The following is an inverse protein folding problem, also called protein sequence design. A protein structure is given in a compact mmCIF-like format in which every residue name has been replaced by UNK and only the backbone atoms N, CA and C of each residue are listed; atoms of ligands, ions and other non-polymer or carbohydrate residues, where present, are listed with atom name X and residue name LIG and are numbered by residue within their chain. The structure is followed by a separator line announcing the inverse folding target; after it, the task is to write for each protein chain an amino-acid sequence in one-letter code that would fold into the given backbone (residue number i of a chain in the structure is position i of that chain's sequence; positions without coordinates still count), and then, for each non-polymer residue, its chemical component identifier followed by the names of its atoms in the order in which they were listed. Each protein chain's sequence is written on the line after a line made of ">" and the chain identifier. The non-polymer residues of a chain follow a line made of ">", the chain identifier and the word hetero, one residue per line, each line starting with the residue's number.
data_IF_154277634237
#
_entry.id   IF_154277634237
#
_cell.length_a   1.000
_cell.length_b   1.000
_cell.length_c   1.000
_cell.angle_alpha   90.00
_cell.angle_beta   90.00
_cell.angle_gamma   90.00
#
_symmetry.space_group_name_H-M   'P 1'
#
loop_
_entity.id
_entity.type
_entity.pdbx_description
1 polymer ?
#
# COMPACT_ATOMS: atom_id res chain seq x y z
N UNK A 1 45.63 17.24 -22.07
CA UNK A 1 45.38 18.07 -20.71
C UNK A 1 43.70 17.88 -20.68
N UNK A 2 43.79 16.94 -19.37
CA UNK A 2 43.50 16.61 -17.93
C UNK A 2 43.13 17.27 -17.22
N UNK A 3 42.18 17.03 -16.41
CA UNK A 3 41.65 17.75 -14.78
C UNK A 3 40.29 18.35 -15.48
N UNK A 4 39.17 18.27 -14.44
CA UNK A 4 38.98 17.83 -13.28
C UNK A 4 37.51 17.67 -13.02
N UNK A 5 37.24 15.86 -12.84
CA UNK A 5 35.91 15.92 -12.70
C UNK A 5 35.80 16.89 -10.88
N UNK A 6 34.66 17.13 -10.57
CA UNK A 6 34.66 17.71 -8.89
C UNK A 6 32.80 16.98 -8.51
N UNK A 7 34.31 16.23 -7.70
CA UNK A 7 33.17 15.32 -6.25
C UNK A 7 33.19 16.68 -5.10
N UNK A 8 31.86 16.58 -4.82
CA UNK A 8 32.44 17.75 -3.48
C UNK A 8 31.46 16.34 -2.74
N UNK A 9 32.48 16.53 -1.78
CA UNK A 9 32.83 15.15 -0.89
C UNK A 9 31.53 15.75 0.66
N UNK A 10 31.41 14.57 1.09
CA UNK A 10 30.45 13.98 2.08
C UNK A 10 30.52 15.25 3.42
N UNK A 11 29.64 16.33 3.28
CA UNK A 11 30.27 17.42 4.94
C UNK A 11 29.86 16.42 5.81
N UNK A 12 30.97 15.87 6.48
CA UNK A 12 30.77 15.77 7.85
C UNK A 12 30.40 16.53 9.00
N UNK A 13 29.47 16.57 9.35
CA UNK A 13 29.20 17.89 10.25
C UNK A 13 28.37 17.21 11.46
N UNK A 14 29.26 16.83 12.79
CA UNK A 14 28.55 16.93 14.29
C UNK A 14 27.42 16.11 14.43
N UNK A 15 27.45 14.74 15.04
CA UNK A 15 27.00 14.05 15.81
C UNK A 15 26.87 14.28 16.98
N UNK A 16 26.50 15.96 17.06
CA UNK A 16 26.38 16.48 19.32
C UNK A 16 25.87 14.72 20.10
N UNK A 17 26.14 13.88 20.66
CA UNK A 17 25.73 13.03 21.40
C UNK A 17 25.42 13.45 22.97
N UNK A 18 24.21 13.57 22.76
CA UNK A 18 23.60 13.87 23.84
C UNK A 18 23.40 13.01 24.93
N UNK A 19 24.00 12.97 26.29
CA UNK A 19 24.25 11.96 27.08
C UNK A 19 22.44 12.06 27.30
N UNK A 20 21.63 11.01 27.72
CA UNK A 20 20.44 11.10 28.13
C UNK A 20 21.08 10.99 29.65
N UNK A 21 20.44 11.76 30.11
CA UNK A 21 20.01 11.71 31.34
C UNK A 21 19.39 10.31 32.11
N UNK A 22 20.45 9.53 33.06
CA UNK A 22 19.42 8.08 33.20
C UNK A 22 18.12 8.54 33.78
N UNK A 23 17.10 8.18 32.87
CA UNK A 23 16.10 7.49 33.26
C UNK A 23 15.85 6.74 34.52
N UNK A 24 15.68 6.74 35.83
CA UNK A 24 15.39 6.49 36.84
C UNK A 24 14.88 4.66 36.62
N UNK A 25 15.12 3.85 36.52
CA UNK A 25 14.56 2.52 36.07
C UNK A 25 13.44 2.76 36.74
N UNK A 26 12.37 2.80 36.82
CA UNK A 26 10.84 2.50 37.78
C UNK A 26 11.16 0.41 38.06
N UNK A 27 11.65 0.01 38.96
CA UNK A 27 11.84 -1.58 39.64
C UNK A 27 10.96 -1.80 39.05
N UNK A 28 11.55 -2.50 37.67
CA UNK A 28 10.43 -3.82 37.38
C UNK A 28 10.43 -5.04 38.34
N UNK A 29 9.07 -5.10 38.29
CA UNK A 29 8.26 -6.70 39.30
C UNK A 29 9.93 -7.93 39.11
N UNK A 30 9.48 -8.31 40.37
CA UNK A 30 10.69 -9.51 40.65
C UNK A 30 10.55 -10.77 39.46
N UNK A 31 11.23 -11.35 38.43
CA UNK A 31 11.26 -12.16 37.89
C UNK A 31 10.41 -13.18 38.50
N UNK A 32 9.73 -14.43 37.76
CA UNK A 32 8.89 -15.42 38.30
C UNK A 32 9.85 -16.63 38.19
N UNK A 33 9.80 -17.51 38.98
CA UNK A 33 10.78 -18.66 38.89
C UNK A 33 10.79 -19.28 37.61
N UNK A 34 12.07 -19.88 37.22
CA UNK A 34 11.58 -20.54 35.38
C UNK A 34 10.82 -21.44 35.34
N UNK A 35 9.84 -21.38 35.38
CA UNK A 35 8.62 -22.53 34.88
C UNK A 35 9.52 -22.83 33.08
N UNK A 36 9.92 -23.56 32.82
CA UNK A 36 10.28 -24.35 31.53
C UNK A 36 9.69 -24.46 30.64
N UNK A 37 8.90 -23.58 29.76
CA UNK A 37 7.60 -23.74 29.30
C UNK A 37 8.37 -23.32 27.77
N UNK A 38 8.26 -24.69 27.07
CA UNK A 38 9.10 -24.56 25.97
C UNK A 38 7.51 -23.85 25.25
N UNK A 39 7.06 -22.60 25.15
CA UNK A 39 5.64 -22.35 24.93
C UNK A 39 6.46 -21.47 23.23
N UNK A 40 6.15 -22.15 22.45
CA UNK A 40 5.82 -21.15 21.13
C UNK A 40 4.77 -19.71 21.01
N UNK A 41 5.55 -18.90 20.98
CA UNK A 41 4.83 -17.58 21.09
C UNK A 41 4.05 -17.37 19.79
N UNK A 42 2.81 -17.77 19.18
CA UNK A 42 2.40 -17.77 18.33
C UNK A 42 2.34 -16.49 18.02
N UNK A 43 3.39 -15.72 17.01
CA UNK A 43 2.93 -14.15 16.46
C UNK A 43 1.61 -14.12 16.18
N UNK A 44 0.55 -13.76 16.53
CA UNK A 44 -0.89 -13.34 16.38
C UNK A 44 -0.13 -11.74 15.25
N UNK A 45 -0.37 -11.62 13.72
CA UNK A 45 -0.14 -10.31 13.43
C UNK A 45 -0.90 -9.36 14.45
N UNK A 46 -1.17 -8.22 14.37
CA UNK A 46 -1.83 -7.30 14.58
C UNK A 46 -2.86 -7.14 13.49
N UNK A 47 -4.51 -7.11 13.78
CA UNK A 47 -5.32 -7.02 12.78
C UNK A 47 -5.30 -5.71 12.12
N UNK A 48 -4.75 -5.48 10.67
CA UNK A 48 -5.09 -4.57 9.89
C UNK A 48 -6.23 -4.02 9.97
N UNK A 49 -6.15 -3.08 10.31
CA UNK A 49 -7.17 -1.80 10.81
C UNK A 49 -7.74 -1.47 9.62
N UNK A 50 -8.88 -1.42 9.24
CA UNK A 50 -9.64 -1.05 8.14
C UNK A 50 -9.36 0.94 8.61
N UNK A 51 -9.29 1.01 9.51
CA UNK A 51 -8.88 2.51 10.12
C UNK A 51 -7.75 3.30 9.15
N UNK A 52 -7.03 2.13 9.40
CA UNK A 52 -5.35 2.55 8.50
C UNK A 52 -4.97 2.29 7.31
N UNK A 53 -6.50 3.16 6.50
CA UNK A 53 -6.85 3.25 4.95
C UNK A 53 -6.45 4.34 4.96
N UNK A 54 -5.16 4.37 4.84
CA UNK A 54 -3.83 6.08 4.46
C UNK A 54 -4.94 7.25 4.52
N UNK A 55 -4.22 7.84 5.86
CA UNK A 55 -4.22 9.45 5.84
C UNK A 55 -3.99 9.79 4.39
N UNK A 56 -3.33 9.55 3.40
CA UNK A 56 -3.22 10.15 2.58
C UNK A 56 -4.77 9.96 1.45
N UNK A 57 -5.51 8.71 1.12
CA UNK A 57 -6.43 8.81 0.95
C UNK A 57 -7.58 9.72 1.25
N UNK A 58 -7.66 9.65 2.46
CA UNK A 58 -8.82 10.67 3.48
C UNK A 58 -8.35 12.27 3.31
N UNK A 59 -6.94 12.45 3.13
CA UNK A 59 -6.69 13.52 2.33
C UNK A 59 -6.82 14.10 1.33
N UNK A 60 -6.52 13.32 0.33
CA UNK A 60 -6.94 13.28 -1.04
C UNK A 60 -8.23 13.67 -1.35
N UNK A 61 -9.41 12.79 -0.64
CA UNK A 61 -10.75 12.77 -0.99
C UNK A 61 -11.17 14.37 -0.54
N UNK A 62 -10.79 14.97 0.58
CA UNK A 62 -10.72 15.70 1.46
C UNK A 62 -10.46 17.42 0.48
N UNK A 63 -9.10 17.03 -0.31
CA UNK A 63 -8.85 18.59 -1.45
C UNK A 63 -9.23 18.08 -2.27
N UNK A 64 -9.67 16.99 -2.53
CA UNK A 64 -10.56 16.54 -4.05
C UNK A 64 -12.31 16.82 -4.37
N UNK A 65 -12.59 16.53 -2.88
CA UNK A 65 -14.13 16.49 -2.84
C UNK A 65 -14.85 17.80 -1.88
N UNK A 66 -13.80 18.36 -0.99
CA UNK A 66 -14.31 19.62 -0.19
C UNK A 66 -14.32 21.04 -0.50
N UNK A 67 -15.71 21.22 -0.94
CA UNK A 67 -15.43 23.23 -1.31
C UNK A 67 -14.50 23.66 -0.78
N UNK A 68 -13.55 24.25 -1.49
CA UNK A 68 -12.95 25.25 -0.64
C UNK A 68 -13.25 26.68 -1.21
N UNK A 69 -13.59 27.60 -0.44
CA UNK A 69 -13.96 28.61 -0.28
C UNK A 69 -12.35 30.17 -0.73
N UNK A 70 -12.67 30.53 -1.67
CA UNK A 70 -10.88 30.87 -2.32
C UNK A 70 -12.06 32.55 -1.74
N UNK A 71 -10.80 33.18 -0.70
CA UNK A 71 -10.84 34.93 -0.64
C UNK A 71 -10.44 35.83 -1.93
N UNK A 72 -9.54 35.21 -2.78
CA UNK A 72 -8.60 36.52 -3.29
C UNK A 72 -9.33 36.21 -5.07
N UNK A 73 -10.40 36.09 -5.48
CA UNK A 73 -11.37 35.99 -6.47
C UNK A 73 -11.28 37.60 -7.11
N UNK A 74 -10.63 37.96 -8.23
CA UNK A 74 -10.39 39.13 -8.99
C UNK A 74 -11.88 39.41 -9.97
N UNK A 75 -12.70 40.45 -9.62
CA UNK A 75 -13.77 39.95 -10.89
C UNK A 75 -13.58 39.75 -12.29
N UNK A 76 -14.90 39.37 -12.64
CA UNK A 76 -14.87 38.44 -13.93
C UNK A 76 -14.59 39.06 -15.35
N UNK A 77 -14.59 40.68 -14.98
CA UNK A 77 -14.07 41.49 -16.38
C UNK A 77 -12.82 41.93 -15.52
N UNK A 78 -12.62 41.66 -14.87
CA UNK A 78 -10.94 42.30 -14.36
C UNK A 78 -9.85 41.72 -15.62
N UNK A 79 -8.71 42.49 -15.43
CA UNK A 79 -8.07 42.15 -16.30
C UNK A 79 -6.80 41.18 -15.94
N UNK A 80 -5.82 40.88 -16.76
CA UNK A 80 -4.72 40.06 -15.96
C UNK A 80 -3.87 40.37 -15.22
N UNK A 81 -3.64 40.53 -14.05
CA UNK A 81 -2.44 40.81 -12.91
C UNK A 81 -1.15 40.34 -12.99
N UNK A 82 -0.23 40.64 -12.51
CA UNK A 82 0.96 40.07 -12.26
C UNK A 82 1.20 39.21 -11.87
N UNK A 83 0.16 38.41 -10.90
CA UNK A 83 0.50 37.29 -9.89
C UNK A 83 -0.70 36.19 -11.00
N UNK A 84 -1.26 36.40 -11.59
CA UNK A 84 -2.17 35.69 -12.89
C UNK A 84 -1.56 34.23 -13.17
N UNK A 85 -0.35 34.59 -13.71
CA UNK A 85 0.47 33.58 -14.60
C UNK A 85 0.84 32.34 -13.45
N UNK A 86 1.57 33.07 -12.18
CA UNK A 86 1.80 31.99 -11.40
C UNK A 86 0.59 31.78 -10.70
N UNK A 87 -0.21 31.97 -10.53
CA UNK A 87 -1.88 31.05 -10.01
C UNK A 87 -2.25 30.26 -11.12
N UNK A 88 -1.97 30.16 -12.63
CA UNK A 88 -2.83 29.69 -13.20
C UNK A 88 -1.21 28.39 -13.62
N UNK A 89 0.30 28.66 -13.64
CA UNK A 89 1.12 27.62 -13.64
C UNK A 89 0.84 26.47 -12.31
N UNK A 90 0.83 26.82 -11.01
CA UNK A 90 0.70 25.78 -9.60
C UNK A 90 -0.76 25.27 -10.04
N UNK A 91 -1.68 26.28 -10.68
CA UNK A 91 -3.56 25.34 -11.07
C UNK A 91 -2.86 23.83 -12.05
N UNK A 92 -2.60 24.42 -13.25
CA UNK A 92 -1.86 23.50 -14.14
C UNK A 92 -1.33 22.20 -14.04
N UNK A 93 -0.04 22.55 -12.94
CA UNK A 93 0.34 21.40 -12.28
C UNK A 93 -0.30 20.29 -10.91
N UNK A 94 -1.10 21.12 -10.57
CA UNK A 94 -1.83 20.09 -9.36
C UNK A 94 -2.92 19.57 -10.22
N UNK A 95 -3.49 19.97 -11.67
CA UNK A 95 -4.66 19.27 -12.25
C UNK A 95 -3.72 18.06 -13.13
N UNK A 96 -2.47 18.31 -13.37
CA UNK A 96 -1.81 17.43 -14.35
C UNK A 96 -1.20 16.19 -13.10
N UNK A 97 -1.21 16.29 -11.77
CA UNK A 97 -0.39 15.87 -11.15
C UNK A 97 -1.85 15.09 -10.54
N UNK A 98 -2.92 15.42 -10.77
CA UNK A 98 -4.75 14.80 -10.18
C UNK A 98 -4.82 13.68 -10.97
N UNK A 99 -4.74 14.17 -12.63
CA UNK A 99 -4.83 13.32 -13.99
C UNK A 99 -3.82 12.38 -13.68
N UNK A 100 -2.47 12.20 -13.98
CA UNK A 100 -1.72 11.42 -14.06
C UNK A 100 -2.05 10.30 -12.38
N UNK A 101 -2.43 10.31 -11.59
CA UNK A 101 -2.66 9.83 -10.46
C UNK A 101 -4.00 8.68 -10.61
N UNK A 102 -4.90 9.40 -11.22
CA UNK A 102 -6.30 8.60 -11.78
C UNK A 102 -6.05 7.95 -12.84
N UNK A 103 -5.37 8.11 -13.65
CA UNK A 103 -4.57 7.21 -14.78
C UNK A 103 -4.18 6.03 -14.39
N UNK A 104 -2.97 6.02 -13.04
CA UNK A 104 -2.32 5.20 -12.62
C UNK A 104 -3.12 4.17 -11.56
N UNK A 105 -4.43 5.19 -10.84
CA UNK A 105 -5.35 4.17 -10.33
C UNK A 105 -5.97 3.13 -11.12
N UNK A 106 -6.38 3.96 -12.26
CA UNK A 106 -7.00 2.97 -13.31
C UNK A 106 -6.47 1.98 -14.11
N UNK A 107 -5.19 2.26 -14.33
CA UNK A 107 -4.27 0.83 -14.53
C UNK A 107 -4.20 -0.44 -13.39
N UNK A 108 -3.70 0.37 -12.93
CA UNK A 108 -3.69 -0.67 -10.94
C UNK A 108 -4.78 -1.84 -11.18
N UNK A 109 -6.11 -0.59 -11.28
CA UNK A 109 -7.39 -2.00 -11.15
C UNK A 109 -7.76 -2.56 -12.21
N UNK A 110 -7.49 -2.45 -13.52
CA UNK A 110 -7.89 -3.04 -14.93
C UNK A 110 -6.47 -3.95 -14.51
N UNK A 111 -5.36 -3.80 -14.08
CA UNK A 111 -4.67 -4.70 -14.15
C UNK A 111 -4.76 -5.95 -13.17
N UNK A 112 -4.96 -5.47 -11.81
CA UNK A 112 -5.85 -6.37 -10.62
C UNK A 112 -6.99 -6.92 -11.19
N UNK A 113 -7.84 -6.93 -11.92
CA UNK A 113 -8.88 -7.31 -12.49
C UNK A 113 -8.91 -8.40 -13.53
N UNK A 114 -7.56 -8.19 -14.19
CA UNK A 114 -7.11 -8.99 -15.60
C UNK A 114 -6.61 -10.45 -14.92
N UNK A 115 -5.87 -9.69 -14.21
CA UNK A 115 -4.64 -11.25 -13.23
C UNK A 115 -6.12 -12.01 -12.74
N UNK A 116 -7.24 -11.48 -11.78
CA UNK A 116 -7.62 -12.53 -11.15
C UNK A 116 -9.21 -13.10 -12.22
N UNK A 117 -8.95 -12.50 -13.29
CA UNK A 117 -10.05 -13.12 -14.11
C UNK A 117 -8.76 -14.52 -14.70
N UNK A 118 -8.02 -14.04 -15.41
CA UNK A 118 -6.93 -14.98 -16.01
C UNK A 118 -6.38 -16.02 -14.41
N UNK A 119 -6.48 -15.89 -13.37
CA UNK A 119 -6.48 -17.04 -12.03
C UNK A 119 -7.41 -17.79 -12.39
N UNK A 120 -8.50 -16.99 -12.62
CA UNK A 120 -9.80 -18.21 -11.78
C UNK A 120 -10.19 -18.75 -13.49
N UNK A 121 -9.77 -18.22 -14.33
CA UNK A 121 -10.08 -19.18 -15.57
C UNK A 121 -9.06 -19.95 -15.85
N UNK A 122 -7.95 -20.39 -14.66
CA UNK A 122 -7.20 -21.40 -14.49
C UNK A 122 -7.13 -22.14 -13.66
N UNK A 123 -7.88 -21.82 -12.69
CA UNK A 123 -8.62 -22.57 -11.49
C UNK A 123 -10.04 -23.60 -11.79
N UNK A 124 -10.56 -22.88 -12.47
CA UNK A 124 -11.49 -23.12 -13.30
C UNK A 124 -11.24 -24.72 -13.99
N UNK A 125 -10.31 -24.04 -15.11
CA UNK A 125 -10.16 -25.29 -16.09
C UNK A 125 -9.28 -26.70 -15.21
N UNK A 126 -8.17 -26.33 -14.01
CA UNK A 126 -7.61 -27.37 -13.47
C UNK A 126 -9.11 -27.94 -12.77
N UNK A 127 -9.58 -27.26 -11.90
CA UNK A 127 -10.92 -28.36 -11.37
C UNK A 127 -11.45 -28.89 -12.21
N UNK A 128 -11.81 -28.35 -13.53
CA UNK A 128 -12.32 -29.35 -14.27
C UNK A 128 -11.93 -30.49 -14.93
N UNK A 129 -10.69 -30.46 -14.77
CA UNK A 129 -10.03 -31.84 -15.25
C UNK A 129 -10.16 -32.62 -13.41
N UNK A 130 -9.90 -31.75 -12.59
CA UNK A 130 -9.45 -33.18 -11.36
C UNK A 130 -11.06 -33.33 -10.98
N UNK A 131 -12.03 -32.82 -11.18
CA UNK A 131 -13.82 -33.26 -11.00
C UNK A 131 -13.85 -34.35 -11.63
N UNK A 132 -13.65 -34.50 -13.53
CA UNK A 132 -13.56 -34.93 -14.10
C UNK A 132 -13.02 -36.70 -14.09
N UNK A 133 -11.98 -36.24 -13.09
CA UNK A 133 -10.99 -37.26 -12.98
C UNK A 133 -10.98 -38.42 -11.77
N UNK A 134 -11.69 -37.54 -10.65
CA UNK A 134 -11.99 -38.08 -9.70
C UNK A 134 -13.47 -38.19 -9.78
N UNK A 135 -14.41 -38.00 -10.97
CA UNK A 135 -15.35 -38.94 -10.84
C UNK A 135 -16.08 -40.09 -11.51
N UNK A 136 -14.33 -40.10 -12.63
CA UNK A 136 -14.48 -41.83 -13.42
C UNK A 136 -13.44 -42.27 -12.32
N UNK A 137 -12.29 -42.18 -11.80
CA UNK A 137 -12.28 -42.98 -10.39
C UNK A 137 -13.20 -43.22 -9.24
N UNK A 138 -14.28 -42.48 -9.21
CA UNK A 138 -15.40 -43.16 -8.43
C UNK A 138 -16.09 -44.14 -8.94
N UNK A 139 -16.65 -43.94 -10.65
CA UNK A 139 -17.67 -45.03 -10.92
C UNK A 139 -16.71 -46.34 -11.60
N UNK A 140 -15.56 -46.32 -11.68
CA UNK A 140 -14.42 -47.41 -11.62
C UNK A 140 -15.02 -48.33 -10.37
N UNK A 141 -14.24 -47.63 -9.25
CA UNK A 141 -14.48 -48.04 -8.05
C UNK A 141 -15.94 -48.75 -7.16
N UNK A 142 -17.01 -47.88 -7.95
CA UNK A 142 -18.21 -48.67 -7.72
C UNK A 142 -18.57 -49.84 -8.90
N UNK A 143 -18.19 -49.68 -10.09
CA UNK A 143 -17.81 -50.82 -10.85
C UNK A 143 -17.49 -52.18 -10.39
N UNK A 144 -16.10 -52.13 -10.02
CA UNK A 144 -15.46 -53.47 -9.27
C UNK A 144 -15.96 -53.28 -8.00
N UNK A 145 -16.53 -52.57 -7.19
CA UNK A 145 -17.33 -53.14 -5.65
C UNK A 145 -18.45 -53.93 -6.50
N UNK A 146 -19.37 -53.40 -7.78
CA UNK A 146 -20.82 -54.15 -8.03
C UNK A 146 -20.30 -55.50 -8.47
N UNK A 147 -18.93 -56.12 -8.85
CA UNK A 147 -18.97 -57.19 -10.06
C UNK A 147 -18.31 -58.25 -9.00
N UNK A 148 -18.06 -57.80 -7.29
CA UNK A 148 -17.19 -58.88 -6.36
C UNK A 148 -18.75 -59.54 -6.00
N UNK A 149 -20.05 -58.66 -5.56
CA UNK A 149 -21.58 -59.26 -5.14
C UNK A 149 -21.66 -60.35 -6.39
#
# INVERSE_FOLDING_TARGET
>A
MSSSGRSTAVAAGDLQIVAASERQVAALPPRPPASSSTALVEYTPPAANPEEEDLEIKLRRILECVPVRVSNTSGSSAGSGSGDFHQYRQMRRREQDRLARMDVDYQRRKEVAEFNLRRERKSKSCGRADSKETRKAAEEKAEEEGEEE
#
